data_IF_557260057813
#
_entry.id   IF_557260057813
#
_cell.length_a   1.000
_cell.length_b   1.000
_cell.length_c   1.000
_cell.angle_alpha   90.00
_cell.angle_beta   90.00
_cell.angle_gamma   90.00
#
_symmetry.space_group_name_H-M   'P 1'
#
loop_
_entity.id
_entity.type
_entity.pdbx_description
1 polymer ?
#
# COMPACT_ATOMS: atom_id res chain seq x y z
N UNK A 1 -1.49 21.17 7.51
CA UNK A 1 -2.38 20.27 6.51
C UNK A 1 -3.74 21.14 6.07
N UNK A 2 -3.71 21.02 4.49
CA UNK A 2 -4.89 21.97 4.30
C UNK A 2 -5.72 20.87 3.69
N UNK A 3 -5.93 19.78 3.26
CA UNK A 3 -6.80 19.14 3.05
C UNK A 3 -6.31 17.79 4.10
N UNK A 4 -7.81 16.94 3.99
CA UNK A 4 -7.80 15.55 4.86
C UNK A 4 -8.75 15.31 3.60
N UNK A 5 -8.42 13.91 3.39
CA UNK A 5 -9.13 12.81 2.68
C UNK A 5 -9.93 11.57 3.60
N UNK A 6 -10.96 11.40 3.74
CA UNK A 6 -11.66 10.59 5.18
C UNK A 6 -11.77 8.94 3.97
N UNK A 7 -11.29 8.13 4.66
CA UNK A 7 -11.90 6.30 3.98
C UNK A 7 -12.59 6.14 5.30
N UNK A 8 -14.15 5.85 5.16
CA UNK A 8 -14.95 5.22 5.56
C UNK A 8 -14.38 3.30 6.05
N UNK A 9 -13.63 2.87 6.57
CA UNK A 9 -13.58 1.82 6.95
C UNK A 9 -14.70 0.61 7.07
N UNK A 10 -14.53 -0.02 6.35
CA UNK A 10 -15.67 -1.27 6.52
C UNK A 10 -15.83 -1.65 8.38
N UNK A 11 -16.19 -2.64 8.64
CA UNK A 11 -16.65 -3.49 10.25
C UNK A 11 -15.91 -4.58 9.44
N UNK A 12 -14.50 -4.87 9.09
CA UNK A 12 -14.03 -5.90 8.92
C UNK A 12 -12.93 -6.43 9.51
N UNK A 13 -12.62 -7.67 9.91
CA UNK A 13 -11.21 -7.87 10.75
C UNK A 13 -10.37 -7.73 10.39
N UNK A 14 -9.80 -8.11 9.22
CA UNK A 14 -8.75 -7.78 7.74
C UNK A 14 -8.74 -6.21 7.40
N UNK A 15 -9.43 -5.44 7.34
CA UNK A 15 -9.25 -3.83 7.00
C UNK A 15 -9.59 -3.03 8.53
N UNK A 16 -8.57 -3.18 9.67
CA UNK A 16 -9.01 -2.29 10.85
C UNK A 16 -8.23 -1.08 10.76
N UNK A 17 -7.53 -0.69 10.36
CA UNK A 17 -6.46 0.00 9.45
C UNK A 17 -7.00 0.59 8.37
N UNK A 18 -6.38 1.58 8.23
CA UNK A 18 -6.24 2.42 6.12
C UNK A 18 -5.03 1.39 5.61
N UNK A 19 -4.40 1.47 6.17
CA UNK A 19 -2.69 0.92 5.96
C UNK A 19 -2.67 -0.81 5.66
N UNK A 20 -3.95 -1.33 6.02
CA UNK A 20 -4.15 -2.57 5.53
C UNK A 20 -4.84 -2.96 4.45
N UNK A 21 -5.46 -1.41 3.48
CA UNK A 21 -6.10 -1.90 2.26
C UNK A 21 -5.16 -0.54 1.42
N UNK A 22 -4.54 -0.12 2.19
CA UNK A 22 -3.85 1.25 0.89
C UNK A 22 -2.92 1.09 1.61
N UNK A 23 -1.79 1.43 0.79
CA UNK A 23 -0.61 1.98 1.37
C UNK A 23 0.10 3.12 0.13
N UNK A 24 0.78 4.12 -0.27
CA UNK A 24 1.31 4.71 -0.83
C UNK A 24 3.09 4.19 -1.01
N UNK A 25 2.94 3.53 -2.25
CA UNK A 25 4.63 3.38 -2.41
C UNK A 25 5.70 3.28 -3.27
N UNK A 26 5.27 4.61 -3.74
CA UNK A 26 5.90 4.93 -4.91
C UNK A 26 5.34 6.91 -4.94
N UNK A 27 6.07 7.91 -5.25
CA UNK A 27 5.87 9.21 -5.56
C UNK A 27 4.43 9.15 -6.30
N UNK A 28 4.08 8.58 -6.96
CA UNK A 28 2.67 8.29 -8.30
C UNK A 28 1.88 6.89 -7.77
N UNK A 29 2.45 6.07 -7.03
CA UNK A 29 1.86 4.75 -6.70
C UNK A 29 1.81 4.38 -5.71
N UNK A 30 0.63 3.70 -5.63
CA UNK A 30 -0.03 3.13 -4.32
C UNK A 30 -0.40 1.46 -4.43
N UNK A 31 -0.18 0.54 -3.90
CA UNK A 31 -1.10 -0.76 -3.62
C UNK A 31 -2.39 -0.16 -2.86
N UNK A 32 -3.45 -1.34 -3.31
CA UNK A 32 -4.66 -1.09 -2.54
C UNK A 32 -5.28 -2.54 -2.86
N UNK A 33 -6.12 -3.20 -1.92
CA UNK A 33 -7.17 -3.91 -1.69
C UNK A 33 -8.50 -3.53 -2.54
N UNK A 34 -8.39 -4.11 -4.21
CA UNK A 34 -9.37 -3.60 -5.36
C UNK A 34 -10.43 -3.26 -4.76
N UNK A 35 -11.40 -4.67 -3.89
CA UNK A 35 -12.61 -4.20 -3.66
C UNK A 35 -13.17 -3.01 -2.86
N UNK A 36 -12.37 -2.46 -1.97
CA UNK A 36 -12.58 -1.11 -1.43
C UNK A 36 -12.38 0.08 -1.87
N UNK A 37 -11.21 0.05 -3.23
CA UNK A 37 -11.64 1.32 -3.98
C UNK A 37 -11.75 1.74 -4.87
N UNK A 38 -12.19 0.15 -5.99
CA UNK A 38 -12.55 -0.19 -6.94
C UNK A 38 -14.06 -0.55 -7.32
N UNK A 39 -14.81 -0.31 -8.21
CA UNK A 39 -15.92 -1.42 -8.09
C UNK A 39 -17.40 -1.12 -7.39
N UNK A 40 -18.17 -2.13 -6.88
CA UNK A 40 -19.55 -2.01 -5.97
C UNK A 40 -19.51 -1.34 -4.53
N UNK A 41 -18.74 -2.41 -4.60
CA UNK A 41 -18.02 -2.47 -3.08
C UNK A 41 -16.84 -1.79 -2.16
N UNK A 42 -16.37 -0.28 -2.84
CA UNK A 42 -15.89 0.65 -2.95
C UNK A 42 -16.38 1.26 -1.51
N UNK A 43 -15.14 1.75 -0.63
CA UNK A 43 -15.64 2.42 0.54
C UNK A 43 -16.14 4.11 0.34
N UNK A 44 -16.71 4.40 0.90
CA UNK A 44 -17.00 6.10 1.15
C UNK A 44 -15.82 6.78 1.29
N UNK A 45 -15.46 7.95 0.70
CA UNK A 45 -14.35 8.55 0.74
C UNK A 45 -15.38 10.16 0.75
N UNK A 46 -14.87 11.15 2.07
CA UNK A 46 -14.81 11.96 2.40
C UNK A 46 -13.62 12.84 2.13
N UNK A 47 -13.57 14.11 1.92
CA UNK A 47 -12.50 15.50 1.44
C UNK A 47 -13.33 16.44 2.49
N UNK A 48 -12.07 16.64 3.49
CA UNK A 48 -12.59 18.25 4.27
C UNK A 48 -11.35 19.26 3.94
N UNK A 49 -11.21 20.63 3.58
CA UNK A 49 -10.17 21.43 4.26
C UNK A 49 -10.40 21.91 5.07
N UNK A 50 -9.16 22.63 5.06
CA UNK A 50 -9.12 23.26 6.68
C UNK A 50 -9.57 24.82 7.53
N UNK A 51 -10.61 25.09 6.47
CA UNK A 51 -11.51 26.33 6.33
C UNK A 51 -12.87 26.09 5.74
N UNK A 52 -13.08 24.73 5.38
CA UNK A 52 -14.66 24.30 5.12
C UNK A 52 -15.40 24.14 6.30
N UNK A 53 -16.95 24.47 6.34
CA UNK A 53 -17.67 23.98 6.85
C UNK A 53 -18.56 22.93 6.89
N UNK A 54 -17.62 21.54 6.88
CA UNK A 54 -17.97 20.49 6.68
C UNK A 54 -16.72 19.77 5.54
N UNK A 55 -17.86 18.60 5.26
CA UNK A 55 -16.83 17.41 4.78
C UNK A 55 -18.01 17.27 3.57
N UNK A 56 -17.28 16.83 2.17
CA UNK A 56 -17.76 16.91 1.11
C UNK A 56 -17.55 15.18 0.54
N UNK A 57 -18.40 14.66 0.18
CA UNK A 57 -18.46 13.24 -0.15
C UNK A 57 -18.13 13.13 -1.75
N UNK A 58 -16.46 12.15 -2.16
CA UNK A 58 -16.22 12.43 -3.25
C UNK A 58 -16.41 11.13 -3.96
N UNK A 59 -16.42 10.93 -5.37
CA UNK A 59 -16.50 9.22 -6.15
C UNK A 59 -16.48 8.78 -6.11
N UNK A 60 -14.63 8.62 -5.82
CA UNK A 60 -14.12 7.60 -5.25
C UNK A 60 -12.86 7.85 -4.46
N UNK A 61 -11.97 7.08 -3.97
CA UNK A 61 -10.83 7.93 -3.57
C UNK A 61 -9.45 8.41 -4.55
N UNK A 62 -9.11 7.97 -5.68
CA UNK A 62 -8.77 8.34 -6.93
C UNK A 62 -8.92 10.01 -6.93
N UNK A 63 -10.17 9.79 -7.16
CA UNK A 63 -11.37 11.26 -7.70
C UNK A 63 -10.91 12.20 -6.60
N UNK A 64 -10.67 11.96 -5.08
CA UNK A 64 -10.45 12.84 -4.15
C UNK A 64 -8.73 12.94 -4.34
N UNK A 65 -7.96 12.04 -4.32
CA UNK A 65 -6.62 12.32 -5.14
C UNK A 65 -6.15 13.34 -5.51
N UNK A 66 -6.43 13.13 -6.88
CA UNK A 66 -6.78 14.50 -8.06
C UNK A 66 -7.25 15.58 -7.55
N UNK A 67 -8.46 15.61 -6.90
CA UNK A 67 -8.89 17.13 -6.44
C UNK A 67 -7.90 17.68 -5.54
N UNK A 68 -6.60 16.78 -5.03
CA UNK A 68 -5.71 17.67 -4.22
C UNK A 68 -4.49 17.62 -4.66
N UNK A 69 -4.46 17.49 -6.46
CA UNK A 69 -3.19 17.56 -6.59
C UNK A 69 -2.11 16.67 -6.31
N UNK A 70 -2.45 15.24 -6.31
CA UNK A 70 -1.50 14.14 -5.84
C UNK A 70 -2.09 12.69 -6.24
N UNK A 71 -2.06 12.68 -8.02
CA UNK A 71 -2.96 11.58 -8.05
C UNK A 71 -1.90 10.90 -8.27
N UNK A 72 -2.91 8.76 -7.86
CA UNK A 72 -2.06 7.71 -7.42
C UNK A 72 -2.32 6.76 -8.56
N UNK A 73 -1.37 5.66 -9.28
CA UNK A 73 -1.46 4.75 -9.96
C UNK A 73 -1.91 3.65 -8.87
N UNK A 74 -2.97 3.00 -9.06
CA UNK A 74 -3.51 1.65 -8.02
C UNK A 74 -2.53 0.18 -8.82
N UNK A 75 -1.71 -0.41 -7.52
CA UNK A 75 -1.52 -1.76 -8.06
C UNK A 75 -2.56 -2.48 -7.24
N UNK A 76 -3.08 -3.69 -7.42
CA UNK A 76 -3.37 -4.45 -6.99
C UNK A 76 -3.33 -5.41 -6.16
N UNK A 77 -3.22 -5.68 -4.97
CA UNK A 77 -2.71 -6.25 -4.26
C UNK A 77 -3.65 -7.62 -4.85
N UNK A 78 -3.12 -8.95 -4.73
CA UNK A 78 -3.53 -10.26 -5.36
C UNK A 78 -3.77 -10.34 -6.98
N UNK A 79 -3.22 -9.13 -7.49
CA UNK A 79 -3.79 -9.29 -9.22
C UNK A 79 -5.12 -9.14 -9.58
N UNK A 80 -5.98 -9.89 -10.61
CA UNK A 80 -7.11 -9.21 -11.14
C UNK A 80 -8.32 -10.62 -10.67
N UNK A 81 -7.54 -11.79 -9.84
CA UNK A 81 -8.47 -12.74 -9.45
C UNK A 81 -8.89 -12.53 -7.74
N UNK A 82 -10.72 -12.62 -7.60
CA UNK A 82 -10.92 -11.89 -6.45
C UNK A 82 -10.45 -12.87 -5.12
N UNK A 83 -10.31 -14.29 -5.43
CA UNK A 83 -10.04 -15.09 -4.31
C UNK A 83 -8.37 -15.14 -3.78
N UNK A 84 -7.54 -14.30 -5.15
CA UNK A 84 -6.15 -14.19 -4.90
C UNK A 84 -6.26 -13.21 -3.76
N UNK A 85 -6.67 -12.41 -4.15
CA UNK A 85 -6.80 -10.89 -3.22
C UNK A 85 -7.31 -10.65 -2.49
N UNK A 86 -8.03 -11.85 -1.82
CA UNK A 86 -8.49 -12.21 -0.31
C UNK A 86 -7.83 -12.93 0.36
N UNK A 87 -6.87 -13.76 -0.47
CA UNK A 87 -6.14 -14.43 0.42
C UNK A 87 -4.73 -13.54 0.83
N UNK A 88 -4.17 -12.74 -0.43
CA UNK A 88 -3.14 -12.26 0.20
C UNK A 88 -3.58 -10.77 0.81
N UNK A 89 -4.87 -9.90 0.97
CA UNK A 89 -5.20 -9.47 1.47
C UNK A 89 -5.19 -10.21 3.16
N UNK A 90 -5.77 -11.05 3.33
CA UNK A 90 -6.00 -11.90 4.84
C UNK A 90 -4.13 -11.90 5.22
N UNK A 91 -3.36 -11.66 4.49
CA UNK A 91 -1.62 -12.16 4.61
C UNK A 91 -0.81 -10.44 4.52
N UNK A 92 -2.20 -9.48 4.58
CA UNK A 92 -1.50 -8.57 5.11
C UNK A 92 -0.41 -7.22 3.78
N UNK A 93 -0.94 -7.75 2.43
CA UNK A 93 -0.24 -8.16 1.43
C UNK A 93 -0.28 -6.11 0.67
N UNK A 94 -1.32 -5.49 1.40
CA UNK A 94 -1.26 -3.75 1.02
C UNK A 94 -0.42 -3.56 2.22
N UNK A 95 0.15 -4.13 2.78
CA UNK A 95 0.40 -3.03 4.37
C UNK A 95 2.46 -3.05 4.58
N UNK A 96 2.25 -2.17 3.17
CA UNK A 96 4.05 -1.98 2.96
C UNK A 96 4.77 -0.94 3.65
N UNK A 97 6.00 -1.01 4.03
CA UNK A 97 6.83 -0.40 4.55
C UNK A 97 8.15 0.42 3.59
N UNK A 98 7.45 1.62 2.96
CA UNK A 98 8.25 2.12 2.06
C UNK A 98 9.67 2.83 2.53
N UNK A 99 10.92 2.35 2.11
CA UNK A 99 12.14 2.63 2.80
C UNK A 99 12.59 4.22 2.17
N UNK A 100 12.25 4.23 1.04
CA UNK A 100 12.31 5.66 -0.19
C UNK A 100 11.14 5.23 -1.29
N UNK A 101 11.02 6.21 -2.07
CA UNK A 101 10.00 6.60 -3.24
C UNK A 101 10.19 5.20 -4.04
N UNK A 102 10.18 3.97 -4.11
CA UNK A 102 9.86 3.17 -5.31
C UNK A 102 10.59 2.11 -4.81
N UNK A 103 10.98 1.99 -2.73
CA UNK A 103 11.66 0.74 -2.59
C UNK A 103 10.62 0.22 -1.55
N UNK A 104 9.85 -0.63 -1.49
CA UNK A 104 9.36 -1.18 -0.26
C UNK A 104 9.65 -2.46 0.18
N UNK A 105 9.48 -2.79 1.84
CA UNK A 105 9.53 -3.86 2.38
C UNK A 105 7.71 -4.22 2.47
N UNK A 106 8.08 -5.93 1.97
CA UNK A 106 6.58 -6.49 2.11
C UNK A 106 6.77 -7.87 2.06
N UNK A 107 6.09 -8.96 2.65
CA UNK A 107 6.41 -10.50 2.41
C UNK A 107 6.60 -11.33 0.78
N UNK A 108 7.27 -12.06 0.90
CA UNK A 108 7.31 -12.66 0.03
C UNK A 108 6.63 -13.90 -0.07
N UNK A 109 5.27 -14.11 0.84
CA UNK A 109 4.70 -15.36 0.37
C UNK A 109 3.22 -14.49 -0.16
N UNK A 110 3.21 -13.23 -0.82
CA UNK A 110 2.41 -12.66 -1.73
C UNK A 110 2.62 -12.64 -2.76
N UNK A 111 2.64 -13.78 -3.79
CA UNK A 111 3.24 -14.24 -4.86
C UNK A 111 2.70 -13.25 -5.94
N UNK A 112 1.03 -12.93 -5.95
CA UNK A 112 0.41 -12.12 -7.09
C UNK A 112 0.46 -10.48 -6.85
N UNK A 113 0.76 -10.48 -5.67
CA UNK A 113 0.72 -8.89 -5.12
C UNK A 113 2.47 -8.35 -5.90
N UNK A 114 3.32 -9.55 -5.47
CA UNK A 114 4.67 -9.42 -6.06
C UNK A 114 4.47 -9.33 -7.47
N UNK A 115 3.66 -10.14 -7.95
CA UNK A 115 3.55 -10.02 -9.83
C UNK A 115 3.53 -8.87 -10.12
N UNK A 116 2.62 -8.09 -9.53
CA UNK A 116 2.14 -6.78 -10.08
C UNK A 116 2.72 -5.66 -9.63
N UNK A 117 3.69 -6.20 -8.40
CA UNK A 117 5.16 -5.06 -8.54
C UNK A 117 5.59 -5.27 -9.50
N UNK A 118 6.18 -6.78 -9.92
CA UNK A 118 7.01 -6.81 -10.81
C UNK A 118 6.63 -6.20 -12.47
N UNK A 119 5.37 -6.42 -12.30
CA UNK A 119 4.87 -5.78 -13.74
C UNK A 119 4.76 -4.36 -14.02
N UNK A 120 4.76 -3.42 -12.38
CA UNK A 120 5.09 -2.25 -12.10
C UNK A 120 6.62 -1.78 -12.23
N UNK A 121 7.38 -2.80 -12.55
CA UNK A 121 8.83 -1.76 -12.59
C UNK A 121 9.58 -2.00 -11.23
N UNK A 122 9.21 -2.76 -10.83
CA UNK A 122 9.52 -3.28 -9.07
C UNK A 122 10.53 -4.08 -9.27
N UNK A 123 12.06 -4.00 -9.12
CA UNK A 123 12.68 -5.66 -8.95
C UNK A 123 12.28 -6.32 -7.31
N UNK A 124 11.83 -7.64 -7.54
CA UNK A 124 11.44 -8.27 -6.29
C UNK A 124 13.15 -8.44 -5.70
N UNK A 125 13.22 -8.44 -4.78
CA UNK A 125 14.75 -8.48 -4.36
C UNK A 125 14.08 -9.35 -2.72
N UNK A 126 14.97 -10.92 -2.32
CA UNK A 126 15.13 -11.39 -1.24
C UNK A 126 15.97 -10.49 -0.01
N UNK A 127 15.11 -9.97 0.71
CA UNK A 127 15.69 -9.07 2.26
C UNK A 127 17.01 -10.27 2.47
N UNK A 128 17.29 -11.64 2.44
CA UNK A 128 18.34 -12.27 3.18
C UNK A 128 19.66 -12.00 1.90
N UNK A 129 19.26 -11.51 0.76
CA UNK A 129 20.74 -11.37 -0.35
C UNK A 129 21.27 -9.81 0.10
N UNK A 130 19.86 -8.92 0.64
CA UNK A 130 20.51 -7.45 0.15
C UNK A 130 21.93 -7.68 1.98
N UNK A 131 20.88 -8.27 2.81
CA UNK A 131 21.76 -8.94 4.20
C UNK A 131 22.91 -8.98 3.68
N UNK A 132 23.47 -10.51 2.93
CA UNK A 132 24.29 -10.93 3.04
C UNK A 132 25.51 -10.05 1.99
N UNK A 133 25.02 -9.04 1.16
CA UNK A 133 25.82 -8.14 0.15
C UNK A 133 25.81 -8.87 -0.76
N UNK A 134 25.25 -9.89 -1.05
CA UNK A 134 25.05 -10.75 -2.66
C UNK A 134 24.31 -9.66 -3.68
N UNK A 135 23.09 -8.78 -3.41
CA UNK A 135 22.48 -8.04 -4.48
C UNK A 135 22.33 -6.42 -3.12
N UNK A 136 22.61 -5.98 -4.21
CA UNK A 136 22.42 -4.24 -4.04
C UNK A 136 21.85 -3.22 -4.51
N UNK A 137 20.80 -2.17 -4.18
CA UNK A 137 19.65 -1.62 -5.02
C UNK A 137 20.63 -0.53 -5.35
N UNK A 138 20.44 -0.15 -6.76
CA UNK A 138 20.78 0.93 -7.36
C UNK A 138 19.78 2.13 -6.89
N UNK A 139 20.85 3.28 -7.35
CA UNK A 139 20.06 4.99 -6.94
C UNK A 139 18.78 4.91 -7.93
N UNK A 140 17.82 5.29 -7.54
CA UNK A 140 16.54 5.66 -8.14
C UNK A 140 15.79 4.38 -8.79
N UNK A 141 16.26 3.41 -8.32
CA UNK A 141 16.10 2.04 -8.83
C UNK A 141 14.49 1.55 -8.02
N UNK A 142 13.42 1.15 -8.20
CA UNK A 142 12.35 0.44 -7.81
C UNK A 142 12.45 -0.59 -7.50
N UNK A 143 12.65 -0.90 -6.10
CA UNK A 143 12.52 -2.41 -5.63
C UNK A 143 11.01 -2.92 -4.61
N UNK A 144 10.84 -4.43 -4.63
CA UNK A 144 10.28 -4.94 -3.63
C UNK A 144 11.27 -5.69 -2.73
N UNK A 145 11.77 -5.14 -1.64
CA UNK A 145 12.66 -6.03 -0.46
C UNK A 145 11.59 -7.32 0.16
N UNK A 146 11.36 -8.10 -0.14
CA UNK A 146 10.73 -9.47 0.03
C UNK A 146 11.53 -10.00 1.34
N UNK A 147 10.30 -9.90 2.75
CA UNK A 147 11.04 -10.83 3.72
C UNK A 147 10.33 -11.68 4.12
N UNK A 148 11.02 -12.95 4.38
CA UNK A 148 10.30 -14.24 5.01
C UNK A 148 9.55 -13.86 5.89
N UNK A 149 8.12 -14.27 6.28
CA UNK A 149 7.12 -13.22 7.22
C UNK A 149 6.40 -14.80 8.01
N UNK A 150 6.89 -15.94 7.74
CA UNK A 150 5.53 -16.68 8.01
C UNK A 150 4.98 -16.94 9.54
N UNK A 151 5.87 -16.73 10.16
CA UNK A 151 5.48 -16.35 12.14
C UNK A 151 4.99 -14.44 12.22
N UNK A 152 5.83 -13.78 11.45
CA UNK A 152 5.27 -12.53 11.95
C UNK A 152 3.40 -12.13 11.13
N UNK A 153 3.41 -12.87 10.10
CA UNK A 153 2.13 -12.62 9.72
C UNK A 153 1.00 -13.21 10.47
N UNK A 154 1.29 -14.04 11.44
CA UNK A 154 0.26 -14.80 12.18
C UNK A 154 -0.29 -13.45 13.36
N UNK A 155 0.49 -12.35 13.24
CA UNK A 155 0.02 -11.20 14.67
C UNK A 155 -1.12 -10.08 13.40
N UNK A 156 -1.46 -10.82 11.88
CA UNK A 156 -1.98 -9.75 11.14
C UNK A 156 -1.80 -8.78 10.51
N UNK A 157 -0.32 -9.01 10.87
CA UNK A 157 0.12 -7.16 10.48
C UNK A 157 1.58 -7.78 9.17
N UNK A 158 1.51 -6.30 8.27
CA UNK A 158 2.61 -6.59 7.22
C UNK A 158 3.96 -5.62 7.95
N UNK A 159 4.72 -5.62 7.19
CA UNK A 159 6.53 -4.77 7.80
C UNK A 159 5.87 -3.34 8.08
N UNK A 160 4.49 -2.22 7.74
CA UNK A 160 4.09 -1.19 8.15
C UNK A 160 3.71 -1.19 9.83
N UNK A 161 3.06 -2.19 10.02
CA UNK A 161 2.54 -2.61 11.22
C UNK A 161 3.68 -2.83 12.17
N UNK A 162 4.59 -3.00 12.04
CA UNK A 162 5.91 -3.67 12.76
C UNK A 162 7.09 -2.25 12.72
N UNK A 163 6.62 -1.16 12.15
CA UNK A 163 7.53 -0.18 12.02
C UNK A 163 6.83 1.75 12.31
N UNK A 164 7.88 2.58 12.54
CA UNK A 164 7.50 3.50 12.89
C UNK A 164 8.26 4.32 12.58
N UNK A 165 8.26 5.50 11.76
CA UNK A 165 9.27 6.39 10.97
C UNK A 165 9.64 7.33 12.10
N UNK A 166 10.81 7.52 12.61
CA UNK A 166 10.82 8.91 13.46
C UNK A 166 11.38 10.04 12.36
N UNK A 167 12.27 9.15 11.55
CA UNK A 167 12.80 10.63 10.98
C UNK A 167 12.75 10.22 8.99
N UNK A 168 12.02 10.92 8.28
CA UNK A 168 12.19 10.68 6.88
C UNK A 168 13.43 11.85 6.35
N UNK A 169 13.76 12.29 4.82
CA UNK A 169 14.58 13.03 4.24
C UNK A 169 13.41 13.20 3.40
N UNK A 170 13.31 14.93 3.32
CA UNK A 170 12.20 15.50 2.51
C UNK A 170 12.77 15.02 0.79
N UNK A 171 10.87 15.02 0.50
CA UNK A 171 10.88 14.53 -1.02
C UNK A 171 10.63 15.63 -1.92
#
# INVERSE_FOLDING_TARGET
MQDAIVVVLPNERTAIHLDMIFTQIDREACCVYPPHFVGPERLAVLHRRKRSKGVKEMPNFFAALQAVDQPLEPLFCGGASRPVQEREQWSSACNFFAVRPGVVLTYERNDATLAELARAGFRVVPAARLARGEESLAEGERAAIAIEGSELVRGAGGPRCMTLPLRRDDL
#
